data_IF_145993397406
#
_entry.id   IF_145993397406
#
_cell.length_a   1.000
_cell.length_b   1.000
_cell.length_c   1.000
_cell.angle_alpha   90.00
_cell.angle_beta   90.00
_cell.angle_gamma   90.00
#
_symmetry.space_group_name_H-M   'P 1'
#
loop_
_entity.id
_entity.type
_entity.pdbx_description
1 polymer ?
#
# COMPACT_ATOMS: atom_id res chain seq x y z
N UNK A 1 -21.17 -10.27 -40.33
CA UNK A 1 -21.04 -8.83 -39.91
C UNK A 1 -21.33 -8.39 -38.35
N UNK A 2 -22.86 -8.87 -37.76
CA UNK A 2 -22.23 -8.59 -36.69
C UNK A 2 -21.02 -9.22 -35.23
N UNK A 3 -20.31 -10.60 -35.84
CA UNK A 3 -19.35 -10.93 -34.93
C UNK A 3 -18.43 -10.21 -34.98
N UNK A 4 -18.14 -9.43 -36.07
CA UNK A 4 -16.84 -8.58 -36.19
C UNK A 4 -16.93 -7.65 -35.62
N UNK A 5 -18.08 -7.24 -35.26
CA UNK A 5 -18.66 -5.62 -34.71
C UNK A 5 -18.49 -6.10 -33.01
N UNK A 6 -18.70 -7.46 -32.48
CA UNK A 6 -19.04 -7.98 -31.18
C UNK A 6 -17.57 -7.95 -30.53
N UNK A 7 -16.46 -8.81 -31.43
CA UNK A 7 -15.00 -8.88 -31.32
C UNK A 7 -13.99 -7.55 -30.98
N UNK A 8 -15.08 -6.49 -31.80
CA UNK A 8 -14.00 -4.87 -31.92
C UNK A 8 -14.50 -4.54 -30.48
N UNK A 9 -16.18 -4.60 -30.52
CA UNK A 9 -16.26 -3.87 -28.75
C UNK A 9 -15.42 -4.98 -27.69
N UNK A 10 -15.67 -6.05 -27.72
CA UNK A 10 -15.00 -7.02 -26.80
C UNK A 10 -13.01 -6.23 -26.97
N UNK A 11 -12.26 -6.22 -27.46
CA UNK A 11 -11.26 -5.89 -27.59
C UNK A 11 -10.82 -3.97 -27.07
N UNK A 12 -12.19 -3.33 -27.43
CA UNK A 12 -11.83 -2.17 -27.28
C UNK A 12 -12.22 -2.29 -25.51
N UNK A 13 -13.16 -3.19 -24.70
CA UNK A 13 -13.53 -3.06 -23.52
C UNK A 13 -12.00 -3.67 -22.87
N UNK A 14 -11.16 -4.70 -23.45
CA UNK A 14 -10.29 -5.20 -22.70
C UNK A 14 -8.92 -3.83 -22.43
N UNK A 15 -8.85 -3.35 -24.07
CA UNK A 15 -7.62 -2.39 -23.78
C UNK A 15 -8.19 -1.17 -22.83
N UNK A 16 -9.09 -0.84 -22.71
CA UNK A 16 -9.87 0.20 -21.59
C UNK A 16 -9.28 -0.35 -20.43
N UNK A 17 -9.58 -1.81 -19.60
CA UNK A 17 -9.47 -2.01 -18.42
C UNK A 17 -7.77 -2.04 -18.90
N UNK A 18 -7.01 -2.58 -19.24
CA UNK A 18 -5.51 -2.41 -19.35
C UNK A 18 -5.15 -1.31 -18.99
N UNK A 19 -5.51 -0.19 -19.39
CA UNK A 19 -5.30 1.12 -19.66
C UNK A 19 -5.54 1.78 -18.21
N UNK A 20 -7.00 1.41 -17.79
CA UNK A 20 -7.11 2.13 -16.14
C UNK A 20 -5.93 1.74 -15.11
N UNK A 21 -5.58 3.12 -14.96
CA UNK A 21 -5.07 2.56 -13.76
C UNK A 21 -5.44 3.73 -12.80
N UNK A 22 -6.09 2.98 -12.42
CA UNK A 22 -6.59 4.31 -10.78
C UNK A 22 -5.54 3.86 -9.95
N UNK A 23 -5.12 5.13 -9.53
CA UNK A 23 -4.34 5.95 -8.32
C UNK A 23 -5.23 6.25 -7.58
N UNK A 24 -5.43 5.69 -6.24
CA UNK A 24 -6.29 6.52 -5.17
C UNK A 24 -5.09 7.08 -4.08
N UNK A 25 -5.11 8.12 -3.98
CA UNK A 25 -4.26 8.34 -3.37
C UNK A 25 -5.48 8.75 -1.35
N UNK A 26 -4.29 7.29 -0.92
CA UNK A 26 -4.86 7.37 0.52
C UNK A 26 -3.85 8.06 1.43
N UNK A 27 -4.30 8.72 2.53
CA UNK A 27 -4.22 9.70 3.23
C UNK A 27 -4.14 8.26 4.81
N UNK A 28 -3.19 8.38 5.31
CA UNK A 28 -2.91 7.27 6.43
C UNK A 28 -3.00 8.56 7.99
N UNK A 29 -3.79 8.30 8.47
CA UNK A 29 -3.80 9.60 9.69
C UNK A 29 -2.67 8.71 10.87
N UNK A 30 -2.31 9.83 12.02
CA UNK A 30 -1.14 9.27 12.98
C UNK A 30 -1.34 7.91 13.58
N UNK A 31 -0.49 7.29 13.74
CA UNK A 31 -1.04 5.73 14.03
C UNK A 31 0.26 5.97 15.18
N UNK A 32 0.17 5.31 16.41
CA UNK A 32 0.79 4.98 17.57
C UNK A 32 0.94 3.32 17.73
N UNK A 33 1.81 3.05 17.41
CA UNK A 33 1.88 1.32 17.87
C UNK A 33 3.27 1.28 18.76
N UNK A 34 3.14 -0.31 19.29
CA UNK A 34 4.38 -0.81 19.68
C UNK A 34 4.45 -2.23 19.31
N UNK A 35 5.70 -3.02 18.24
CA UNK A 35 5.31 -4.13 17.76
C UNK A 35 7.18 -4.06 17.95
N UNK A 36 7.13 -5.87 17.85
CA UNK A 36 8.66 -6.66 17.93
C UNK A 36 9.50 -6.25 16.45
N UNK A 37 10.59 -5.36 16.43
CA UNK A 37 11.16 -5.00 14.97
C UNK A 37 12.57 -5.64 15.30
N UNK A 38 13.33 -5.64 13.83
CA UNK A 38 14.40 -5.47 13.68
C UNK A 38 15.14 -4.48 12.45
N UNK A 39 16.11 -4.03 12.83
CA UNK A 39 16.49 -3.20 11.62
C UNK A 39 17.28 -4.12 10.29
N UNK A 40 16.58 -3.84 9.44
CA UNK A 40 17.07 -4.27 7.98
C UNK A 40 17.26 -3.32 7.29
N UNK A 41 17.43 -3.00 5.98
CA UNK A 41 17.40 -1.96 4.99
C UNK A 41 16.22 -1.27 4.97
N UNK A 42 15.09 -1.59 5.11
CA UNK A 42 14.19 -0.82 5.42
C UNK A 42 13.84 0.10 6.62
N UNK A 43 14.17 -0.75 7.53
CA UNK A 43 13.94 0.12 9.21
C UNK A 43 15.31 0.57 9.74
N UNK A 44 16.35 1.20 8.75
CA UNK A 44 17.45 2.36 9.44
C UNK A 44 16.72 3.17 10.04
N UNK A 45 16.15 3.72 12.28
CA UNK A 45 16.04 4.79 12.33
C UNK A 45 16.41 4.88 13.58
N UNK A 46 17.12 6.33 14.23
CA UNK A 46 17.77 6.65 15.07
C UNK A 46 17.06 6.31 16.09
N UNK A 47 17.30 5.79 17.22
CA UNK A 47 16.27 6.05 18.87
C UNK A 47 16.76 7.25 19.66
N UNK A 48 15.47 8.20 19.80
CA UNK A 48 15.99 9.31 20.56
C UNK A 48 15.82 8.86 22.25
N UNK A 49 16.35 7.71 22.58
CA UNK A 49 17.23 7.08 23.70
C UNK A 49 17.88 6.31 23.85
N UNK A 50 18.71 5.89 24.99
CA UNK A 50 20.03 5.44 25.16
C UNK A 50 19.20 3.51 24.77
N UNK A 51 20.20 3.11 23.45
CA UNK A 51 19.44 1.82 23.11
C UNK A 51 20.82 1.22 23.24
N UNK A 52 20.71 -0.04 23.46
CA UNK A 52 21.82 -1.19 23.99
C UNK A 52 22.55 -1.84 22.72
N UNK A 53 21.75 -1.93 21.72
CA UNK A 53 21.82 -2.56 20.32
C UNK A 53 21.36 -3.89 20.23
N UNK A 54 20.36 -4.37 21.29
CA UNK A 54 20.00 -5.59 21.09
C UNK A 54 18.95 -5.77 20.32
N UNK A 55 18.68 -6.65 19.76
CA UNK A 55 17.44 -7.30 18.65
C UNK A 55 17.11 -8.67 18.94
N UNK A 56 15.65 -8.59 18.82
CA UNK A 56 14.39 -7.99 18.79
C UNK A 56 14.00 -6.77 19.55
N UNK A 57 13.45 -5.47 19.07
CA UNK A 57 13.52 -4.77 20.22
C UNK A 57 11.78 -4.52 20.11
N UNK A 58 11.26 -4.12 21.17
CA UNK A 58 9.59 -2.99 21.33
C UNK A 58 10.44 -1.67 22.11
N UNK A 59 9.66 -0.80 21.03
CA UNK A 59 9.10 0.22 21.90
C UNK A 59 8.27 0.99 20.83
N UNK A 60 7.58 2.08 21.62
CA UNK A 60 6.77 2.82 21.40
C UNK A 60 6.69 3.98 20.08
N UNK A 61 6.47 3.95 19.00
CA UNK A 61 6.41 4.78 17.74
C UNK A 61 5.07 5.19 17.58
N UNK A 62 5.24 6.41 16.56
CA UNK A 62 4.20 6.78 16.31
C UNK A 62 4.54 7.30 14.68
N UNK A 63 3.56 6.95 13.89
CA UNK A 63 3.85 7.04 12.33
C UNK A 63 2.91 8.37 11.96
N UNK A 64 3.98 9.43 11.65
CA UNK A 64 3.22 10.73 10.98
C UNK A 64 2.24 10.81 10.02
N UNK A 65 1.47 11.42 9.25
CA UNK A 65 0.66 11.57 8.26
C UNK A 65 0.95 11.02 6.94
N UNK A 66 1.06 9.66 6.67
CA UNK A 66 1.68 9.57 5.31
C UNK A 66 0.26 9.53 4.30
N UNK A 67 0.50 10.04 3.48
CA UNK A 67 0.00 9.97 2.13
C UNK A 67 0.44 9.45 0.92
N UNK A 68 0.14 8.42 0.43
CA UNK A 68 0.83 7.45 -0.68
C UNK A 68 -0.52 7.08 -1.79
N UNK A 69 0.25 6.44 -3.03
CA UNK A 69 -0.47 6.51 -3.93
C UNK A 69 0.00 4.89 -4.47
N UNK A 70 -0.91 4.05 -4.19
CA UNK A 70 -0.89 2.43 -4.59
C UNK A 70 -2.17 2.40 -5.98
N UNK A 71 -1.66 1.57 -7.27
CA UNK A 71 -2.20 1.18 -8.33
C UNK A 71 -3.35 0.07 -7.36
N UNK A 72 -4.50 0.17 -7.65
CA UNK A 72 -5.69 -0.15 -7.27
C UNK A 72 -5.56 -1.63 -7.61
N UNK A 73 -5.13 -2.37 -7.11
CA UNK A 73 -5.48 -4.12 -7.09
C UNK A 73 -6.38 -4.78 -6.84
N UNK A 74 -7.59 -5.53 -7.39
CA UNK A 74 -8.30 -5.78 -6.30
C UNK A 74 -8.08 -7.00 -5.08
N UNK A 75 -7.66 -6.80 -4.68
CA UNK A 75 -7.02 -7.55 -2.95
C UNK A 75 -7.95 -7.75 -2.15
N UNK A 76 -8.36 -9.31 -2.69
CA UNK A 76 -9.33 -10.04 -1.58
C UNK A 76 -9.67 -9.84 -0.14
N UNK A 77 -7.87 -9.61 0.74
CA UNK A 77 -7.71 -9.37 1.93
C UNK A 77 -7.62 -8.02 2.59
N UNK A 78 -7.83 -7.03 1.54
CA UNK A 78 -8.12 -5.74 2.04
C UNK A 78 -9.41 -5.10 1.68
N UNK A 79 -10.18 -5.63 3.06
CA UNK A 79 -11.81 -4.85 3.40
C UNK A 79 -11.52 -3.64 3.77
N UNK A 80 -11.87 -2.73 2.67
CA UNK A 80 -12.14 -1.44 3.46
C UNK A 80 -13.02 -1.17 4.49
N UNK A 81 -12.93 -0.77 5.73
CA UNK A 81 -13.97 0.06 6.16
C UNK A 81 -14.21 1.33 5.50
N UNK A 82 -15.47 1.87 5.15
CA UNK A 82 -15.57 3.28 4.99
C UNK A 82 -16.44 3.69 6.53
#
# INVERSE_FOLDING_TARGET
>A
MAFWLAAALMALGVWLHLRERHKHEHTHEPLAHSHSHRHDEHHQHVHDFPWDGKEPHRHWHEHEVMVHKHPHYPDVHHRHPH
#
